data_IF_459878872452
#
_entry.id   IF_459878872452
#
_cell.length_a   1.000
_cell.length_b   1.000
_cell.length_c   1.000
_cell.angle_alpha   90.00
_cell.angle_beta   90.00
_cell.angle_gamma   90.00
#
_symmetry.space_group_name_H-M   'P 1'
#
loop_
_entity.id
_entity.type
_entity.pdbx_description
1 polymer ?
#
# COMPACT_ATOMS: atom_id res chain seq x y z
N UNK A 1 -6.07 24.90 -10.93
CA UNK A 1 -6.27 24.94 -9.41
C UNK A 1 -5.83 24.72 -8.89
N UNK A 2 -5.74 25.65 -7.75
CA UNK A 2 -4.89 26.58 -6.67
C UNK A 2 -4.85 25.47 -5.16
N UNK A 3 -4.03 25.50 -4.79
CA UNK A 3 -4.60 25.02 -3.26
C UNK A 3 -5.55 25.42 -2.43
N UNK A 4 -6.60 24.73 -2.27
CA UNK A 4 -7.45 25.12 -1.42
C UNK A 4 -9.02 24.93 -2.61
N UNK A 5 -8.92 25.21 -3.51
CA UNK A 5 -9.76 25.23 -4.85
C UNK A 5 -10.90 23.99 -4.43
N UNK A 6 -12.03 24.10 -4.80
CA UNK A 6 -12.47 22.69 -5.59
C UNK A 6 -12.03 22.42 -6.51
N UNK A 7 -12.53 21.05 -7.04
CA UNK A 7 -12.38 20.45 -7.78
C UNK A 7 -13.44 20.84 -8.86
N UNK A 8 -12.81 21.24 -10.19
CA UNK A 8 -13.06 22.28 -10.98
C UNK A 8 -14.48 21.29 -11.81
N UNK A 9 -14.71 20.13 -11.66
CA UNK A 9 -16.16 19.06 -11.57
C UNK A 9 -16.86 19.24 -10.41
N UNK A 10 -16.53 19.79 -9.58
CA UNK A 10 -17.75 20.36 -8.59
C UNK A 10 -18.59 21.21 -8.36
N UNK A 11 -20.11 20.73 -8.73
CA UNK A 11 -20.89 22.08 -9.22
C UNK A 11 -22.20 21.97 -7.61
N UNK A 12 -21.83 22.82 -6.77
CA UNK A 12 -22.79 23.07 -5.48
C UNK A 12 -24.30 22.74 -5.70
N UNK A 13 -24.56 22.95 -7.03
CA UNK A 13 -26.24 23.26 -7.22
C UNK A 13 -26.79 21.65 -7.42
N UNK A 14 -25.84 20.74 -8.10
CA UNK A 14 -25.81 19.85 -8.60
C UNK A 14 -25.79 18.51 -7.52
N UNK A 15 -24.51 19.00 -6.79
CA UNK A 15 -24.13 17.46 -5.95
C UNK A 15 -24.29 18.08 -4.49
N UNK A 16 -25.02 19.18 -4.35
CA UNK A 16 -25.47 19.41 -2.44
C UNK A 16 -23.78 19.88 -1.74
N UNK A 17 -23.85 19.35 -0.49
CA UNK A 17 -22.61 19.74 0.94
C UNK A 17 -21.62 19.23 -0.52
N UNK A 18 -20.20 19.35 -0.54
CA UNK A 18 -18.78 18.92 -0.90
C UNK A 18 -18.28 17.82 0.32
N UNK A 19 -18.51 16.51 -0.95
CA UNK A 19 -17.92 15.66 0.46
C UNK A 19 -16.19 15.06 -0.47
N UNK A 20 -15.47 14.69 0.40
CA UNK A 20 -13.83 14.88 0.09
C UNK A 20 -13.71 13.18 -0.17
N UNK A 21 -15.13 12.54 -0.01
CA UNK A 21 -14.57 11.22 -0.23
C UNK A 21 -15.36 10.73 -1.90
N UNK A 22 -15.68 11.49 -2.38
CA UNK A 22 -16.41 11.53 -3.43
C UNK A 22 -15.97 11.95 -4.58
N UNK A 23 -15.80 11.00 -5.92
CA UNK A 23 -15.48 11.52 -7.28
C UNK A 23 -16.23 12.47 -7.86
N UNK A 24 -16.56 13.58 -8.35
CA UNK A 24 -17.02 14.30 -9.19
C UNK A 24 -16.84 14.20 -10.56
N UNK A 25 -16.05 13.69 -10.92
CA UNK A 25 -15.52 13.19 -12.75
C UNK A 25 -16.29 12.00 -12.97
N UNK A 26 -15.82 11.75 -14.45
CA UNK A 26 -16.89 10.92 -15.12
C UNK A 26 -16.60 9.49 -14.42
N UNK A 27 -16.85 8.59 -13.68
CA UNK A 27 -16.51 7.56 -13.21
C UNK A 27 -16.43 6.25 -14.50
N UNK A 28 -15.43 5.65 -14.30
CA UNK A 28 -14.77 4.65 -14.94
C UNK A 28 -15.87 3.12 -14.81
N UNK A 29 -15.85 2.49 -15.65
CA UNK A 29 -15.71 1.23 -15.20
C UNK A 29 -15.26 0.78 -14.16
N UNK A 30 -15.73 0.09 -12.66
CA UNK A 30 -15.23 -0.45 -11.26
C UNK A 30 -14.38 -1.68 -11.63
N UNK A 31 -13.51 -1.12 -10.81
CA UNK A 31 -11.99 -2.90 -10.76
C UNK A 31 -12.42 -4.14 -10.51
N UNK A 32 -14.17 -4.03 -9.80
CA UNK A 32 -14.32 -5.63 -9.33
C UNK A 32 -15.62 -5.96 -10.51
N UNK A 33 -15.56 -5.28 -11.77
CA UNK A 33 -16.23 -5.90 -13.36
C UNK A 33 -15.76 -5.68 -14.10
N UNK A 34 -14.19 -5.89 -14.33
CA UNK A 34 -13.20 -6.14 -15.10
C UNK A 34 -13.22 -7.16 -15.55
N UNK A 35 -12.72 -7.82 -17.16
CA UNK A 35 -12.28 -8.64 -17.54
C UNK A 35 -10.87 -8.82 -17.16
N UNK A 36 -10.29 -10.08 -17.42
CA UNK A 36 -8.67 -9.85 -16.86
C UNK A 36 -7.94 -9.35 -18.51
N UNK A 37 -8.25 -9.67 -19.37
CA UNK A 37 -8.02 -9.05 -20.73
C UNK A 37 -8.22 -7.09 -20.94
N UNK A 38 -9.07 -6.72 -20.00
CA UNK A 38 -9.23 -5.31 -20.32
C UNK A 38 -8.38 -4.70 -19.30
N UNK A 39 -7.59 -4.84 -18.06
CA UNK A 39 -6.99 -4.33 -17.04
C UNK A 39 -5.88 -3.55 -17.96
N UNK A 40 -5.42 -3.97 -18.66
CA UNK A 40 -4.03 -3.10 -19.40
C UNK A 40 -4.64 -2.05 -20.27
N UNK A 41 -5.86 -1.65 -20.58
CA UNK A 41 -6.37 -0.75 -21.44
C UNK A 41 -6.84 0.30 -20.14
N UNK A 42 -7.21 -0.75 -18.93
CA UNK A 42 -8.19 0.08 -17.77
C UNK A 42 -7.07 1.21 -17.17
N UNK A 43 -6.38 0.55 -17.11
CA UNK A 43 -4.81 1.32 -16.63
C UNK A 43 -4.69 2.44 -17.29
N UNK A 44 -4.50 2.18 -19.15
CA UNK A 44 -3.93 2.97 -19.70
C UNK A 44 -5.05 4.43 -19.71
N UNK A 45 -6.30 4.54 -19.78
CA UNK A 45 -7.33 5.63 -19.88
C UNK A 45 -7.14 6.56 -18.37
N UNK A 46 -6.27 5.93 -17.19
CA UNK A 46 -6.16 6.86 -16.03
C UNK A 46 -5.79 8.00 -16.39
N UNK A 47 -5.57 8.86 -15.45
CA UNK A 47 -4.69 9.96 -15.55
C UNK A 47 -3.52 9.99 -14.87
N UNK A 48 -2.35 9.67 -14.62
CA UNK A 48 -1.42 9.33 -14.61
C UNK A 48 -0.55 10.97 -13.69
N UNK A 49 -0.83 12.09 -13.96
CA UNK A 49 -1.27 12.93 -12.98
C UNK A 49 -0.53 12.86 -11.82
N UNK A 50 0.87 13.52 -11.08
CA UNK A 50 1.08 13.14 -9.85
C UNK A 50 -0.07 14.04 -9.03
N UNK A 51 -1.03 15.08 -9.67
CA UNK A 51 -1.85 15.68 -9.00
C UNK A 51 -3.40 14.44 -8.74
N UNK A 52 -3.80 13.84 -10.25
CA UNK A 52 -4.80 12.97 -10.23
C UNK A 52 -3.99 12.46 -8.98
N UNK A 53 -2.99 11.32 -8.77
CA UNK A 53 -3.01 10.20 -7.91
C UNK A 53 -3.31 10.77 -6.10
N UNK A 54 -2.39 12.13 -6.14
CA UNK A 54 -2.83 13.12 -4.37
C UNK A 54 -4.28 12.79 -4.21
N UNK A 55 -5.30 13.31 -5.42
CA UNK A 55 -6.94 13.45 -5.42
C UNK A 55 -7.11 12.16 -5.30
N UNK A 56 -6.53 10.86 -5.67
CA UNK A 56 -7.01 9.41 -5.25
C UNK A 56 -6.84 9.13 -4.20
N UNK A 57 -5.22 9.73 -3.29
CA UNK A 57 -5.39 8.91 -2.14
C UNK A 57 -6.27 9.63 -0.91
N UNK A 58 -6.19 11.15 -1.67
CA UNK A 58 -7.14 11.72 -0.95
C UNK A 58 -8.97 11.46 -0.11
N UNK A 59 -8.69 11.03 -1.72
CA UNK A 59 -10.33 10.42 -1.35
C UNK A 59 -10.37 8.83 -0.95
N UNK A 60 -9.43 8.09 -1.08
CA UNK A 60 -9.10 6.78 -0.42
C UNK A 60 -9.30 7.35 1.45
N UNK A 61 -8.34 8.00 1.79
CA UNK A 61 -8.31 8.52 3.34
C UNK A 61 -9.56 8.60 3.72
N UNK A 62 -10.72 9.75 3.27
CA UNK A 62 -11.31 10.10 3.45
C UNK A 62 -12.90 8.95 3.54
N UNK A 63 -12.78 8.10 2.26
CA UNK A 63 -13.55 7.11 2.68
C UNK A 63 -13.15 6.44 3.85
N UNK A 64 -11.88 6.11 4.38
CA UNK A 64 -11.35 5.32 5.47
C UNK A 64 -12.06 5.67 6.56
N UNK A 65 -11.57 7.01 6.91
CA UNK A 65 -12.23 7.94 8.00
C UNK A 65 -13.41 7.82 8.27
N UNK A 66 -14.58 8.47 7.48
CA UNK A 66 -15.90 7.63 7.24
C UNK A 66 -16.01 6.73 7.86
N UNK A 67 -15.59 5.37 7.37
CA UNK A 67 -15.81 3.82 7.76
C UNK A 67 -15.28 3.79 9.30
N UNK A 68 -13.94 4.12 9.66
CA UNK A 68 -13.15 2.96 10.60
C UNK A 68 -12.79 4.24 11.82
N UNK A 69 -12.71 5.85 11.68
CA UNK A 69 -12.54 6.64 12.33
C UNK A 69 -13.85 7.69 12.61
N UNK A 70 -14.28 8.72 12.15
CA UNK A 70 -15.33 8.93 12.81
C UNK A 70 -16.96 8.63 13.18
N UNK A 71 -16.44 7.47 12.50
CA UNK A 71 -18.54 6.86 13.42
C UNK A 71 -18.48 7.33 14.95
N UNK A 72 -19.31 7.56 15.19
CA UNK A 72 -20.01 7.78 17.01
C UNK A 72 -19.93 6.33 17.68
N UNK A 73 -19.75 5.65 17.36
CA UNK A 73 -19.07 4.28 17.83
C UNK A 73 -18.20 3.29 17.29
N UNK A 74 -16.22 4.41 17.08
CA UNK A 74 -15.42 3.65 16.10
C UNK A 74 -14.98 2.42 16.97
N UNK A 75 -14.90 1.29 16.70
CA UNK A 75 -13.56 0.39 17.16
C UNK A 75 -11.93 0.49 17.16
N UNK A 76 -11.72 -0.39 17.89
CA UNK A 76 -10.25 0.10 17.35
C UNK A 76 -9.08 -0.66 16.31
N UNK A 77 -10.25 -0.57 15.15
CA UNK A 77 -10.25 -1.41 14.09
C UNK A 77 -8.91 -0.35 13.34
N UNK A 78 -8.85 1.00 13.57
CA UNK A 78 -8.07 1.69 12.49
C UNK A 78 -6.88 1.38 13.15
N UNK A 79 -6.53 1.49 14.70
CA UNK A 79 -5.78 1.46 15.27
C UNK A 79 -4.40 -0.04 14.66
N UNK A 80 -5.13 -0.75 14.53
CA UNK A 80 -4.60 -2.17 14.15
C UNK A 80 -4.13 -2.28 12.90
N UNK A 81 -4.81 -1.31 11.93
CA UNK A 81 -4.55 -1.35 10.29
C UNK A 81 -3.40 -0.48 10.38
N UNK A 82 -3.03 0.74 10.91
CA UNK A 82 -1.73 1.26 10.74
C UNK A 82 -0.81 0.66 11.20
N UNK A 83 -0.93 0.03 12.57
CA UNK A 83 0.27 -1.12 13.18
C UNK A 83 0.50 -1.79 12.19
N UNK A 84 -0.10 -3.23 11.72
CA UNK A 84 0.05 -4.00 10.60
C UNK A 84 0.48 -3.31 9.42
N UNK A 85 0.38 -2.09 8.83
CA UNK A 85 0.71 -1.47 7.69
C UNK A 85 2.11 -0.98 8.06
N UNK A 86 2.26 -0.27 9.20
CA UNK A 86 3.66 0.07 9.50
C UNK A 86 4.87 -1.11 9.77
N UNK A 87 4.23 -2.00 10.60
CA UNK A 87 4.86 -3.56 10.47
C UNK A 87 5.39 -3.92 8.88
N UNK A 88 4.60 -4.20 8.09
CA UNK A 88 4.55 -4.71 6.98
C UNK A 88 5.86 -3.73 5.87
N UNK A 89 5.34 -2.29 6.25
CA UNK A 89 6.17 -1.31 5.60
C UNK A 89 7.55 -1.39 6.14
N UNK A 90 7.95 -1.29 7.36
CA UNK A 90 9.59 -1.35 7.71
C UNK A 90 9.75 -2.91 7.28
N UNK A 91 9.41 -3.88 7.39
CA UNK A 91 9.61 -4.98 6.66
C UNK A 91 10.29 -4.95 5.28
N UNK A 92 9.84 -4.88 4.43
CA UNK A 92 9.57 -4.57 3.46
C UNK A 92 11.09 -3.92 2.95
N UNK A 93 11.36 -2.46 3.34
CA UNK A 93 12.26 -1.78 3.66
C UNK A 93 13.88 -2.69 4.33
N UNK A 94 13.32 -3.45 5.00
CA UNK A 94 14.80 -4.00 5.86
C UNK A 94 14.90 -5.09 5.57
N UNK A 95 14.04 -6.01 4.25
CA UNK A 95 14.42 -7.44 3.92
C UNK A 95 15.35 -7.28 3.75
N UNK A 96 16.20 -6.88 2.77
CA UNK A 96 17.27 -6.98 2.42
C UNK A 96 18.66 -6.83 3.43
N UNK A 97 18.64 -6.33 4.39
CA UNK A 97 19.32 -6.52 5.73
C UNK A 97 18.91 -7.76 6.25
N UNK A 98 17.94 -8.27 6.64
CA UNK A 98 17.59 -9.50 7.34
C UNK A 98 17.52 -10.34 6.24
N UNK A 99 17.68 -10.42 5.10
CA UNK A 99 17.86 -11.76 4.19
C UNK A 99 19.23 -12.09 4.04
N UNK A 100 20.29 -11.36 4.23
CA UNK A 100 21.90 -10.97 3.90
C UNK A 100 22.40 -11.56 5.55
N UNK A 101 21.53 -11.47 6.65
CA UNK A 101 22.19 -11.78 7.76
C UNK A 101 21.57 -13.36 7.96
N UNK A 102 20.78 -13.59 7.20
CA UNK A 102 20.35 -15.37 7.17
C UNK A 102 21.15 -15.98 6.50
N UNK A 103 21.47 -15.82 5.34
CA UNK A 103 22.43 -16.14 4.76
C UNK A 103 23.92 -16.17 5.04
N UNK A 104 24.25 -15.24 5.66
CA UNK A 104 25.66 -14.87 6.48
C UNK A 104 25.96 -16.27 7.79
N UNK A 105 24.70 -16.55 8.26
CA UNK A 105 24.40 -17.71 9.16
C UNK A 105 24.41 -18.56 8.92
N UNK A 106 24.20 -19.44 7.75
CA UNK A 106 23.78 -20.37 7.56
C UNK A 106 25.19 -20.48 6.53
N UNK A 107 25.86 -19.69 6.02
CA UNK A 107 26.89 -19.79 5.37
C UNK A 107 28.45 -19.98 6.38
N UNK A 108 28.02 -19.38 7.46
CA UNK A 108 29.17 -20.05 8.68
C UNK A 108 29.01 -21.23 9.53
N UNK A 109 27.79 -21.60 9.94
CA UNK A 109 27.29 -23.21 9.91
C UNK A 109 27.59 -24.33 8.83
N UNK A 110 27.46 -23.86 8.00
CA UNK A 110 28.25 -24.72 6.69
C UNK A 110 29.57 -24.70 6.67
N UNK A 111 30.46 -23.71 6.94
CA UNK A 111 31.74 -23.03 6.62
C UNK A 111 32.33 -24.13 8.23
N UNK A 112 31.77 -23.73 9.22
CA UNK A 112 32.62 -24.61 10.40
C UNK A 112 32.02 -25.91 10.49
N UNK A 113 30.75 -26.59 10.01
CA UNK A 113 30.44 -27.85 9.75
C UNK A 113 31.89 -28.37 8.89
N UNK A 114 32.14 -28.14 7.74
CA UNK A 114 32.94 -28.79 6.93
C UNK A 114 34.12 -28.54 7.28
N UNK A 115 34.91 -28.15 8.15
CA UNK A 115 35.96 -27.54 8.63
C UNK A 115 36.25 -28.65 10.07
N UNK A 116 34.89 -28.99 10.58
CA UNK A 116 35.04 -29.98 11.83
C UNK A 116 35.17 -31.25 11.54
N UNK A 117 34.38 -31.39 10.14
CA UNK A 117 34.54 -33.05 9.40
C UNK A 117 35.90 -33.09 9.21
N UNK A 118 37.01 -32.11 8.88
CA UNK A 118 38.08 -32.35 7.71
C UNK A 118 38.75 -32.68 8.94
N UNK A 119 38.93 -31.69 10.22
CA UNK A 119 39.29 -32.08 11.57
C UNK A 119 39.30 -33.97 11.82
N UNK A 120 38.40 -33.94 12.24
CA UNK A 120 37.62 -35.38 12.52
C UNK A 120 38.36 -36.66 11.55
N UNK A 121 38.31 -36.51 10.18
CA UNK A 121 39.28 -37.25 8.84
C UNK A 121 40.26 -37.43 9.44
N UNK A 122 41.14 -36.25 9.78
CA UNK A 122 42.32 -36.14 9.60
C UNK A 122 43.26 -37.00 10.84
N UNK A 123 42.05 -36.60 12.07
CA UNK A 123 42.45 -37.58 13.30
C UNK A 123 42.67 -38.77 13.11
N UNK A 124 42.04 -39.46 12.52
CA UNK A 124 41.72 -41.10 12.40
C UNK A 124 43.02 -41.68 11.70
#
# INVERSE_FOLDING_TARGET
>A
MAFGDYPAEYNPKVHGPYDPARYYGRPDTPFGQLKLNEIGAWLGRRNKNPRAVMGAVSRAWWRWQHKYVQPKRAGIAPVFQIITGSMLFFYIINYGKISKCHVGSVSELSTGLTHLHVKLVCLS
#
